data_IF_394287357136
#
_entry.id   IF_394287357136
#
_cell.length_a   1.000
_cell.length_b   1.000
_cell.length_c   1.000
_cell.angle_alpha   90.00
_cell.angle_beta   90.00
_cell.angle_gamma   90.00
#
_symmetry.space_group_name_H-M   'P 1'
#
loop_
_entity.id
_entity.type
_entity.pdbx_description
1 polymer ?
#
# COMPACT_ATOMS: atom_id res chain seq x y z
N UNK A 1 -2.65 17.62 -7.38
CA UNK A 1 -2.54 16.63 -6.50
C UNK A 1 -0.85 16.74 -6.37
N UNK A 2 -0.20 16.32 -5.64
CA UNK A 2 1.26 16.23 -5.48
C UNK A 2 1.77 15.35 -6.02
N UNK A 3 1.51 14.66 -7.14
CA UNK A 3 1.93 12.99 -7.18
C UNK A 3 3.27 12.86 -7.19
N UNK A 4 4.42 13.98 -7.52
CA UNK A 4 5.66 13.97 -7.68
C UNK A 4 6.21 14.54 -6.58
N UNK A 5 5.66 14.77 -5.43
CA UNK A 5 5.90 15.14 -4.33
C UNK A 5 7.04 16.52 -4.16
N UNK A 6 6.52 17.15 -5.44
CA UNK A 6 7.21 18.65 -5.77
C UNK A 6 6.18 19.73 -6.04
N UNK A 7 6.42 20.61 -5.50
CA UNK A 7 5.25 22.07 -5.50
C UNK A 7 5.77 22.35 -6.95
N UNK A 8 4.64 23.23 -7.81
CA UNK A 8 4.82 24.15 -8.64
C UNK A 8 6.09 24.64 -9.37
N UNK A 9 7.03 24.97 -8.50
CA UNK A 9 8.74 25.52 -8.63
C UNK A 9 9.70 24.12 -8.63
N UNK A 10 9.25 23.04 -7.70
CA UNK A 10 10.01 22.21 -8.14
C UNK A 10 10.59 21.75 -6.61
N UNK A 11 10.43 22.49 -5.56
CA UNK A 11 11.03 22.27 -4.43
C UNK A 11 10.09 21.05 -3.73
N UNK A 12 10.64 20.46 -2.54
CA UNK A 12 10.23 19.53 -2.04
C UNK A 12 9.04 20.16 -1.48
N UNK A 13 7.77 19.37 -1.56
CA UNK A 13 5.96 19.59 -1.20
C UNK A 13 5.84 19.58 0.11
N UNK A 14 6.90 18.40 0.47
CA UNK A 14 6.88 17.84 2.11
C UNK A 14 8.02 17.08 2.61
N UNK A 15 8.07 17.87 4.14
CA UNK A 15 9.19 17.39 4.77
C UNK A 15 9.18 17.11 6.43
N UNK A 16 10.27 16.71 7.18
CA UNK A 16 10.43 16.23 8.43
C UNK A 16 9.18 15.13 8.95
N UNK A 17 9.01 14.32 8.31
CA UNK A 17 8.23 12.62 8.46
C UNK A 17 9.15 11.42 8.24
N UNK A 18 8.50 10.58 9.08
CA UNK A 18 9.35 9.11 8.91
C UNK A 18 8.84 8.27 7.53
N UNK A 19 9.96 8.42 6.78
CA UNK A 19 9.17 7.53 5.43
C UNK A 19 8.93 6.22 5.33
N UNK A 20 8.83 5.69 6.64
CA UNK A 20 8.42 4.29 6.57
C UNK A 20 6.75 4.24 7.33
N UNK A 21 6.39 5.50 7.89
CA UNK A 21 5.24 5.07 8.04
C UNK A 21 4.51 6.40 7.46
N UNK A 22 4.81 7.15 6.18
CA UNK A 22 4.19 8.39 6.08
C UNK A 22 4.32 8.38 4.45
N UNK A 23 3.67 8.24 3.72
CA UNK A 23 3.55 8.65 2.11
C UNK A 23 2.38 10.22 2.10
N UNK A 24 3.62 11.26 2.43
CA UNK A 24 2.39 12.28 2.33
C UNK A 24 1.75 12.77 1.28
N UNK A 25 2.00 12.32 -0.17
CA UNK A 25 0.71 12.60 -1.05
C UNK A 25 -0.40 11.71 -0.66
N UNK A 26 -0.20 10.64 -0.11
CA UNK A 26 -1.39 9.79 -0.05
C UNK A 26 -2.20 10.38 1.08
N UNK A 27 -1.66 11.07 2.64
CA UNK A 27 -1.60 11.17 3.36
C UNK A 27 -2.45 12.56 3.09
N UNK A 28 -1.74 13.18 2.31
CA UNK A 28 -2.82 14.89 1.64
C UNK A 28 -4.12 14.40 0.86
N UNK A 29 -4.01 13.68 0.16
CA UNK A 29 -5.35 13.19 -0.84
C UNK A 29 -6.27 12.75 0.15
N UNK A 30 -6.20 11.86 1.14
CA UNK A 30 -7.34 11.43 1.99
C UNK A 30 -7.67 12.52 2.87
N UNK A 31 -7.04 13.72 3.27
CA UNK A 31 -7.12 15.20 4.17
C UNK A 31 -7.98 15.89 3.04
N UNK A 32 -7.80 16.02 1.71
CA UNK A 32 -8.58 16.60 0.74
C UNK A 32 -10.20 16.49 0.61
N UNK A 33 -10.60 15.44 1.29
CA UNK A 33 -11.96 15.05 1.95
C UNK A 33 -12.63 15.82 2.48
N UNK A 34 -11.78 16.42 3.58
CA UNK A 34 -11.96 17.32 4.55
C UNK A 34 -13.21 17.97 4.38
N UNK A 35 -14.44 18.45 5.16
CA UNK A 35 -15.92 19.00 4.74
C UNK A 35 -17.04 18.34 4.22
N UNK A 36 -16.38 16.90 4.12
CA UNK A 36 -17.33 16.18 3.71
C UNK A 36 -17.57 15.02 4.32
N UNK A 37 -19.21 14.54 4.04
CA UNK A 37 -19.71 13.35 5.17
C UNK A 37 -18.87 12.41 4.00
N UNK A 38 -18.80 11.01 5.15
CA UNK A 38 -18.46 9.79 4.45
C UNK A 38 -19.72 9.04 3.20
N UNK A 39 -21.08 9.54 3.29
CA UNK A 39 -21.77 9.11 2.41
C UNK A 39 -21.78 9.83 1.01
N UNK A 40 -21.34 10.95 1.18
CA UNK A 40 -20.88 11.87 -0.05
C UNK A 40 -19.46 11.45 -0.53
N UNK A 41 -18.73 11.52 0.08
CA UNK A 41 -17.57 10.70 -0.39
C UNK A 41 -17.72 9.49 -1.36
N UNK A 42 -18.59 8.30 -1.05
CA UNK A 42 -19.19 7.40 -1.05
C UNK A 42 -19.59 7.63 -2.71
N UNK A 43 -20.82 8.37 -2.61
CA UNK A 43 -21.36 8.92 -3.74
C UNK A 43 -20.28 9.70 -4.86
N UNK A 44 -19.18 10.10 -4.64
CA UNK A 44 -18.25 10.60 -5.33
C UNK A 44 -17.35 9.07 -6.07
N UNK A 45 -16.96 8.66 -5.10
CA UNK A 45 -16.26 7.42 -5.35
C UNK A 45 -17.16 6.46 -6.24
N UNK A 46 -18.11 6.49 -6.29
CA UNK A 46 -19.21 5.58 -7.26
C UNK A 46 -19.45 5.61 -8.10
N UNK A 47 -19.48 7.02 -8.51
CA UNK A 47 -19.27 7.96 -9.62
C UNK A 47 -18.43 7.63 -10.20
N UNK A 48 -17.07 8.21 -9.61
CA UNK A 48 -15.86 7.75 -10.18
C UNK A 48 -14.93 6.41 -10.88
N UNK A 49 -15.90 5.97 -9.90
CA UNK A 49 -15.34 3.97 -9.98
C UNK A 49 -16.19 3.11 -11.63
N UNK A 50 -17.15 3.89 -11.75
CA UNK A 50 -17.96 4.12 -13.02
C UNK A 50 -17.24 4.56 -14.46
N UNK A 51 -16.90 5.33 -14.17
CA UNK A 51 -16.53 6.22 -14.78
C UNK A 51 -14.65 5.64 -15.42
N UNK A 52 -14.14 5.50 -14.38
CA UNK A 52 -12.90 4.32 -14.48
C UNK A 52 -13.26 3.38 -15.29
N UNK A 53 -14.30 2.19 -14.70
CA UNK A 53 -14.36 0.69 -15.37
C UNK A 53 -14.86 1.02 -16.99
N UNK A 54 -15.57 1.84 -17.20
CA UNK A 54 -16.20 2.13 -18.43
C UNK A 54 -15.36 3.00 -19.57
N UNK A 55 -14.30 3.59 -18.80
CA UNK A 55 -13.39 4.14 -19.68
C UNK A 55 -12.28 2.75 -20.74
N UNK A 56 -11.84 3.47 -21.94
CA UNK A 56 -10.96 2.32 -22.79
C UNK A 56 -9.69 2.20 -21.73
N UNK A 57 -9.20 0.81 -21.67
CA UNK A 57 -7.61 0.56 -20.94
C UNK A 57 -6.61 1.84 -21.75
N UNK A 58 -5.70 2.31 -21.09
CA UNK A 58 -5.15 3.03 -21.41
C UNK A 58 -5.58 4.47 -21.85
N UNK A 59 -6.77 4.65 -21.17
CA UNK A 59 -7.63 6.04 -21.48
C UNK A 59 -7.01 7.13 -20.28
N UNK A 60 -7.00 8.29 -20.70
CA UNK A 60 -6.44 9.99 -20.05
C UNK A 60 -7.36 10.35 -20.44
N UNK A 61 -7.35 11.47 -18.97
CA UNK A 61 -8.19 12.71 -18.35
C UNK A 61 -6.98 13.80 -18.43
N UNK A 62 -7.52 14.78 -18.27
CA UNK A 62 -6.80 15.82 -18.09
C UNK A 62 -7.50 16.74 -17.16
N UNK A 63 -6.75 16.77 -15.65
CA UNK A 63 -7.15 17.38 -14.36
C UNK A 63 -6.18 18.44 -14.09
N UNK A 64 -6.94 19.83 -14.59
CA UNK A 64 -6.86 20.63 -13.97
C UNK A 64 -5.19 21.07 -15.73
N UNK A 65 -3.91 21.18 -15.12
CA UNK A 65 -2.99 21.61 -16.32
C UNK A 65 -2.64 20.12 -16.74
N UNK A 66 -2.77 18.87 -15.97
CA UNK A 66 -2.15 17.83 -15.79
C UNK A 66 -2.60 16.57 -16.57
N UNK A 67 -1.88 15.22 -17.60
CA UNK A 67 -2.79 13.78 -18.33
C UNK A 67 -2.95 13.17 -16.62
N UNK A 68 -3.94 12.64 -16.43
CA UNK A 68 -4.08 11.55 -15.34
C UNK A 68 -4.42 10.41 -16.20
N UNK A 69 -3.97 9.13 -15.40
CA UNK A 69 -4.82 8.03 -16.07
C UNK A 69 -6.32 7.85 -15.68
N UNK A 70 -7.11 7.58 -16.79
CA UNK A 70 -8.52 7.56 -16.76
C UNK A 70 -9.44 6.40 -16.51
N UNK A 71 -8.56 5.16 -16.40
CA UNK A 71 -9.46 3.88 -16.99
C UNK A 71 -8.18 3.10 -15.33
N UNK A 72 -9.59 1.94 -14.72
CA UNK A 72 -8.55 1.13 -13.51
C UNK A 72 -9.20 -0.18 -14.28
N UNK A 73 -8.61 -1.01 -13.71
CA UNK A 73 -9.25 -2.52 -13.98
C UNK A 73 -9.05 -3.48 -12.88
N UNK A 74 -10.00 -4.46 -12.17
CA UNK A 74 -9.73 -5.40 -11.66
C UNK A 74 -9.01 -6.51 -12.01
N UNK A 75 -7.99 -6.78 -11.57
CA UNK A 75 -7.29 -7.95 -11.80
C UNK A 75 -8.43 -9.57 -11.81
N UNK A 76 -8.85 -10.01 -12.57
CA UNK A 76 -9.66 -11.41 -12.58
C UNK A 76 -8.88 -11.97 -11.56
N UNK A 77 -7.40 -12.59 -11.73
CA UNK A 77 -6.56 -13.46 -11.00
C UNK A 77 -6.81 -13.23 -9.30
N UNK A 78 -6.95 -11.44 -9.03
CA UNK A 78 -6.70 -11.26 -7.88
C UNK A 78 -8.05 -11.71 -7.32
N UNK A 79 -9.09 -11.47 -7.95
CA UNK A 79 -10.52 -11.51 -7.27
C UNK A 79 -10.79 -13.51 -7.61
N UNK A 80 -10.06 -13.65 -7.86
CA UNK A 80 -10.51 -15.24 -7.75
C UNK A 80 -9.59 -15.88 -6.89
N UNK A 81 -8.30 -15.02 -6.33
CA UNK A 81 -7.43 -15.74 -5.38
C UNK A 81 -8.54 -15.47 -3.85
N UNK A 82 -9.04 -13.99 -4.37
CA UNK A 82 -9.87 -13.10 -2.87
C UNK A 82 -10.91 -14.32 -2.68
N UNK A 83 -11.93 -14.41 -3.17
CA UNK A 83 -13.19 -15.77 -2.97
C UNK A 83 -12.54 -17.09 -2.95
N UNK A 84 -11.09 -17.48 -3.80
CA UNK A 84 -10.70 -18.74 -3.35
C UNK A 84 -10.52 -19.03 -1.94
N UNK A 85 -9.85 -17.91 -1.29
CA UNK A 85 -9.43 -17.93 -0.03
C UNK A 85 -10.40 -17.71 1.46
N UNK A 86 -11.60 -16.75 0.72
CA UNK A 86 -12.78 -17.10 1.81
C UNK A 86 -13.56 -18.04 1.74
N UNK A 87 -13.46 -18.39 0.39
CA UNK A 87 -14.24 -19.60 0.57
C UNK A 87 -13.71 -21.02 1.34
N UNK A 88 -12.19 -20.71 1.29
CA UNK A 88 -11.36 -22.02 2.78
C UNK A 88 -11.68 -21.17 3.86
N UNK A 89 -12.10 -20.01 4.27
CA UNK A 89 -12.22 -19.89 5.81
C UNK A 89 -11.21 -18.70 6.31
N UNK A 90 -10.25 -18.17 5.07
CA UNK A 90 -9.44 -16.99 5.75
C UNK A 90 -10.16 -15.43 5.69
N UNK A 91 -9.53 -14.78 6.55
CA UNK A 91 -9.97 -13.64 7.00
C UNK A 91 -8.85 -12.89 6.06
N UNK A 92 -10.03 -12.17 5.16
CA UNK A 92 -9.33 -11.79 4.19
C UNK A 92 -9.56 -10.21 4.33
N UNK A 93 -8.49 -9.63 4.06
CA UNK A 93 -8.78 -8.08 4.46
C UNK A 93 -7.42 -7.28 3.93
N UNK A 94 -8.35 -6.15 3.37
CA UNK A 94 -7.53 -4.78 2.29
C UNK A 94 -7.40 -3.78 3.51
N UNK A 95 -5.63 -3.34 3.34
CA UNK A 95 -4.72 -2.64 4.01
C UNK A 95 -4.08 -2.07 3.28
N UNK A 96 -4.64 -0.46 2.42
CA UNK A 96 -4.11 0.10 1.57
C UNK A 96 -3.52 1.44 2.02
N UNK A 97 -2.93 2.33 1.32
CA UNK A 97 -2.67 3.62 1.93
C UNK A 97 -3.53 4.42 1.26
N UNK A 98 -4.98 4.40 0.21
CA UNK A 98 -5.50 5.27 0.07
C UNK A 98 -6.24 5.75 1.10
N UNK A 99 -7.35 6.52 0.96
CA UNK A 99 -7.98 6.94 1.84
C UNK A 99 -9.55 6.14 2.12
N UNK A 100 -9.25 5.29 3.73
CA UNK A 100 -10.31 4.40 3.61
C UNK A 100 -11.77 3.99 3.04
N UNK A 101 -12.30 5.31 3.45
CA UNK A 101 -13.30 5.27 2.48
C UNK A 101 -13.34 5.18 0.86
N UNK A 102 -12.63 5.49 0.76
CA UNK A 102 -12.57 5.50 -1.05
C UNK A 102 -11.91 3.96 -1.28
N UNK A 103 -11.14 3.63 -0.33
CA UNK A 103 -10.79 1.78 -0.73
C UNK A 103 -12.13 1.02 -0.37
N UNK A 104 -13.01 1.59 0.48
CA UNK A 104 -14.65 0.84 0.64
C UNK A 104 -15.34 0.28 -0.36
N UNK A 105 -15.08 1.67 -1.40
CA UNK A 105 -15.75 1.40 -2.27
C UNK A 105 -15.52 0.46 -3.42
N UNK A 106 -14.59 0.39 -3.56
CA UNK A 106 -13.69 -0.32 -4.21
C UNK A 106 -13.66 -1.54 -3.57
N UNK A 107 -13.70 -1.84 -2.49
CA UNK A 107 -13.44 -3.27 -2.13
C UNK A 107 -14.74 -3.95 -1.98
N UNK A 108 -15.68 -3.13 -1.76
CA UNK A 108 -16.97 -4.04 -2.25
C UNK A 108 -17.62 -5.01 -3.19
N UNK A 109 -16.71 -4.52 -4.73
CA UNK A 109 -17.23 -5.29 -5.52
C UNK A 109 -16.29 -6.66 -6.08
N UNK A 110 -15.49 -6.94 -4.83
CA UNK A 110 -14.50 -7.82 -4.91
C UNK A 110 -14.71 -8.67 -3.76
N UNK A 111 -16.24 -8.05 -2.41
CA UNK A 111 -16.78 -9.30 -1.76
C UNK A 111 -15.78 -9.09 -0.56
N UNK A 112 -15.45 -7.90 -0.29
CA UNK A 112 -14.68 -7.38 0.81
C UNK A 112 -15.29 -6.35 1.40
N UNK A 113 -15.99 -6.85 2.96
CA UNK A 113 -16.46 -6.22 3.90
C UNK A 113 -16.42 -4.70 4.37
N UNK A 114 -17.17 -3.50 4.71
CA UNK A 114 -16.04 -2.41 5.26
C UNK A 114 -15.39 -2.44 6.39
N UNK A 115 -15.61 -3.33 7.10
CA UNK A 115 -15.06 -3.68 8.19
C UNK A 115 -13.47 -4.45 7.97
N UNK A 116 -13.65 -4.79 7.06
CA UNK A 116 -12.16 -5.32 6.69
C UNK A 116 -11.41 -4.97 6.25
N UNK A 117 -11.69 -3.37 5.46
CA UNK A 117 -10.75 -2.15 4.92
C UNK A 117 -10.19 -1.62 5.91
N UNK A 118 -8.93 -1.39 5.76
CA UNK A 118 -7.73 -0.42 6.56
C UNK A 118 -7.41 0.22 5.49
N UNK A 119 -7.73 2.13 5.74
CA UNK A 119 -7.29 3.06 4.81
C UNK A 119 -6.81 4.12 5.73
N UNK A 120 -6.32 5.01 4.92
CA UNK A 120 -6.36 6.31 5.02
C UNK A 120 -7.08 6.88 6.25
N UNK A 121 -7.13 7.56 7.26
CA UNK A 121 -8.36 7.93 8.17
C UNK A 121 -7.95 8.92 8.83
N UNK A 122 -8.85 9.64 8.35
CA UNK A 122 -8.78 11.39 8.66
C UNK A 122 -10.12 11.56 10.30
N UNK A 123 -9.73 12.06 11.32
CA UNK A 123 -10.37 12.01 12.49
C UNK A 123 -11.90 12.67 12.07
N UNK A 124 -13.22 13.15 12.58
CA UNK A 124 -14.82 13.24 11.96
C UNK A 124 -14.47 14.78 13.07
N UNK A 125 -15.64 15.82 12.61
CA UNK A 125 -16.18 16.80 13.54
C UNK A 125 -17.94 16.48 13.14
N UNK A 126 -18.37 15.95 14.51
CA UNK A 126 -19.55 15.93 13.89
C UNK A 126 -19.87 14.79 12.70
N UNK A 127 -20.69 14.87 11.59
CA UNK A 127 -20.54 13.60 10.16
C UNK A 127 -19.92 14.12 9.28
N UNK A 128 -18.92 14.66 9.31
CA UNK A 128 -18.20 14.85 8.44
C UNK A 128 -16.38 15.16 8.50
N UNK A 129 -15.82 14.32 7.73
CA UNK A 129 -14.39 14.66 7.62
C UNK A 129 -13.24 15.55 8.10
N UNK A 130 -12.21 15.41 8.71
CA UNK A 130 -11.70 16.67 9.20
C UNK A 130 -9.98 16.26 7.84
N UNK A 131 -9.22 17.26 8.52
CA UNK A 131 -7.81 17.42 7.70
C UNK A 131 -7.42 16.55 9.10
N UNK A 132 -7.36 16.33 10.25
CA UNK A 132 -6.59 15.48 11.24
C UNK A 132 -6.49 13.87 10.72
N UNK A 133 -5.29 13.92 10.64
CA UNK A 133 -4.64 12.32 10.37
C UNK A 133 -5.04 11.64 11.73
N UNK A 134 -5.80 10.52 11.48
CA UNK A 134 -5.78 9.39 12.86
C UNK A 134 -4.38 9.07 12.82
N UNK A 135 -4.32 8.56 14.23
CA UNK A 135 -3.12 8.02 14.66
C UNK A 135 -2.69 6.23 14.86
N UNK A 136 -1.37 6.21 14.69
CA UNK A 136 -1.45 4.33 14.79
C UNK A 136 -0.10 4.38 15.82
N UNK A 137 -0.15 3.60 17.35
CA UNK A 137 1.05 3.33 18.04
C UNK A 137 1.39 4.64 18.62
N UNK A 138 0.54 5.21 18.60
CA UNK A 138 0.92 7.44 19.26
C UNK A 138 1.07 8.01 18.78
N UNK A 139 0.98 7.96 17.32
CA UNK A 139 1.60 9.11 16.38
C UNK A 139 0.62 9.27 14.76
N UNK A 140 1.36 10.04 14.07
CA UNK A 140 0.03 10.58 13.12
C UNK A 140 0.82 9.40 12.35
N UNK A 141 0.45 8.75 11.50
CA UNK A 141 0.69 7.54 10.50
C UNK A 141 -0.34 6.98 9.60
N UNK A 142 -0.08 6.82 8.69
CA UNK A 142 -1.06 5.94 7.53
C UNK A 142 -0.54 4.42 7.18
N UNK A 143 -1.24 3.66 6.67
CA UNK A 143 -1.14 2.25 6.11
C UNK A 143 -0.28 1.85 5.09
N UNK A 144 1.16 2.73 5.21
CA UNK A 144 2.01 2.33 4.49
C UNK A 144 3.53 1.67 4.95
N UNK A 145 4.00 0.64 4.40
CA UNK A 145 4.95 0.52 5.31
C UNK A 145 5.17 -0.49 6.42
N UNK A 146 5.68 0.19 7.78
CA UNK A 146 5.43 0.07 9.05
C UNK A 146 3.90 0.29 9.63
N UNK A 147 3.80 1.46 8.86
CA UNK A 147 2.10 1.90 9.09
C UNK A 147 1.33 0.32 9.20
N UNK A 148 1.10 -0.41 7.45
CA UNK A 148 0.75 -1.25 7.36
C UNK A 148 0.27 -1.90 8.67
N UNK A 149 1.72 -2.62 9.33
CA UNK A 149 1.87 -3.56 10.26
C UNK A 149 1.32 -2.92 11.44
N UNK A 150 1.22 -1.44 11.68
CA UNK A 150 0.60 -0.59 12.73
C UNK A 150 -1.06 -0.75 12.73
N UNK A 151 -1.73 -0.68 11.48
CA UNK A 151 -2.89 -0.79 11.20
C UNK A 151 -3.48 -2.40 11.58
N UNK A 152 -2.84 -3.13 11.37
CA UNK A 152 -2.90 -4.35 11.62
C UNK A 152 -3.00 -4.99 13.44
N UNK A 153 -1.74 -4.49 13.78
CA UNK A 153 -1.60 -4.69 14.93
C UNK A 153 -2.63 -4.33 15.64
N UNK A 154 -3.05 -2.92 15.72
CA UNK A 154 -4.24 -1.86 16.58
C UNK A 154 -5.26 -2.66 16.43
N UNK A 155 -5.72 -2.63 14.90
CA UNK A 155 -7.47 -3.18 14.23
C UNK A 155 -7.41 -4.84 14.63
N UNK A 156 -6.53 -5.76 14.36
CA UNK A 156 -6.93 -7.15 14.38
C UNK A 156 -6.14 -7.86 15.73
N UNK A 157 -5.29 -7.42 16.19
CA UNK A 157 -4.81 -7.83 17.08
C UNK A 157 -4.55 -7.24 18.54
N UNK A 158 -5.32 -5.51 18.57
CA UNK A 158 -5.27 -4.78 19.89
C UNK A 158 -4.09 -4.64 20.33
N UNK A 159 -3.19 -4.35 19.63
CA UNK A 159 -2.00 -3.76 20.43
C UNK A 159 -1.92 -2.30 20.57
N UNK A 160 -1.51 -1.92 21.43
CA UNK A 160 -1.79 -0.31 21.95
C UNK A 160 -0.04 0.38 21.76
N UNK A 161 -0.13 1.33 21.42
CA UNK A 161 0.38 2.51 21.86
C UNK A 161 1.84 1.82 20.94
N UNK A 162 3.55 2.27 20.93
CA UNK A 162 4.38 2.69 20.11
C UNK A 162 4.86 0.99 19.98
N UNK A 163 4.59 0.28 20.56
CA UNK A 163 4.76 -1.46 20.15
C UNK A 163 3.90 -2.13 19.28
N UNK A 164 2.52 -1.23 18.47
CA UNK A 164 2.11 -1.66 17.34
C UNK A 164 3.01 -1.51 15.87
N UNK A 165 4.21 -0.50 15.74
CA UNK A 165 5.03 -0.83 14.89
C UNK A 165 6.26 -2.25 14.74
N UNK A 166 5.73 -2.51 16.05
CA UNK A 166 6.68 -3.99 16.19
C UNK A 166 6.28 -5.55 15.51
N UNK A 167 7.03 -6.07 15.39
CA UNK A 167 6.88 -7.66 14.44
C UNK A 167 6.11 -7.76 15.30
N UNK A 168 4.97 -8.29 15.33
CA UNK A 168 4.48 -9.41 16.24
C UNK A 168 5.17 -10.89 16.58
N UNK A 169 4.75 -11.62 17.52
CA UNK A 169 4.96 -13.02 17.54
C UNK A 169 3.93 -14.10 16.17
N UNK A 170 4.69 -15.07 15.66
CA UNK A 170 4.37 -15.92 14.27
C UNK A 170 2.79 -16.15 14.67
N UNK A 171 2.13 -16.08 15.54
CA UNK A 171 1.05 -16.88 15.83
C UNK A 171 -0.36 -15.70 15.59
N UNK A 172 0.65 -14.26 15.59
CA UNK A 172 -0.14 -13.38 15.79
C UNK A 172 -0.09 -12.51 14.71
N UNK A 173 0.33 -13.00 13.22
CA UNK A 173 0.68 -12.47 12.26
C UNK A 173 -0.31 -13.12 10.64
N UNK A 174 -0.55 -12.58 9.93
CA UNK A 174 -1.29 -13.22 8.73
C UNK A 174 -0.40 -14.05 7.91
N UNK A 175 -1.10 -15.23 7.28
CA UNK A 175 -0.82 -16.24 6.72
C UNK A 175 0.09 -15.79 5.61
N UNK A 176 -1.20 -14.95 5.10
CA UNK A 176 -0.79 -14.71 3.58
C UNK A 176 -0.63 -13.21 3.59
N UNK A 177 0.04 -12.61 2.10
CA UNK A 177 0.15 -10.93 2.65
C UNK A 177 0.58 -11.18 0.91
N UNK A 178 -0.25 -10.26 0.05
CA UNK A 178 0.18 -9.77 -1.38
C UNK A 178 0.14 -8.15 -1.23
N UNK A 179 1.02 -7.53 -2.14
CA UNK A 179 1.57 -6.68 -2.45
C UNK A 179 2.32 -5.75 -3.58
N UNK A 180 2.43 -4.73 -3.99
CA UNK A 180 2.94 -4.23 -5.50
C UNK A 180 3.86 -3.38 -5.31
N UNK A 181 4.39 -2.73 -3.67
CA UNK A 181 4.87 -1.49 -3.35
C UNK A 181 6.22 -1.28 -2.31
N UNK A 182 6.56 -0.41 -2.22
CA UNK A 182 7.70 -0.49 -1.25
C UNK A 182 6.65 -0.06 0.09
N UNK A 183 5.67 0.38 -0.10
CA UNK A 183 4.59 0.65 0.60
C UNK A 183 4.05 -1.02 1.54
N UNK A 184 4.59 -1.53 0.69
CA UNK A 184 3.97 -2.99 1.43
C UNK A 184 5.09 -3.66 2.07
N UNK A 185 6.52 -3.54 1.91
CA UNK A 185 7.81 -4.41 2.39
C UNK A 185 7.54 -4.75 3.96
N UNK A 186 7.32 -4.37 4.76
CA UNK A 186 7.27 -4.58 6.16
C UNK A 186 5.83 -5.45 6.31
N UNK A 187 4.78 -5.16 5.76
CA UNK A 187 3.54 -5.87 5.72
C UNK A 187 3.88 -7.05 4.79
N UNK A 188 4.26 -7.42 3.85
CA UNK A 188 4.59 -8.84 3.11
C UNK A 188 5.73 -9.58 4.40
N UNK A 189 7.05 -8.88 4.87
CA UNK A 189 7.91 -9.66 5.75
C UNK A 189 7.33 -10.32 6.45
N UNK A 190 5.89 -9.57 7.68
CA UNK A 190 5.19 -9.79 8.20
C UNK A 190 4.54 -11.50 8.01
N UNK A 191 4.05 -11.51 6.71
CA UNK A 191 3.79 -12.72 6.43
C UNK A 191 4.33 -14.18 6.65
N UNK A 192 3.56 -15.15 7.37
CA UNK A 192 4.27 -16.56 8.02
C UNK A 192 4.69 -17.68 6.92
N UNK A 193 3.15 -17.69 5.58
CA UNK A 193 3.84 -18.73 5.03
C UNK A 193 3.63 -18.33 3.48
N UNK A 194 3.47 -17.24 3.31
CA UNK A 194 3.15 -17.12 1.42
C UNK A 194 3.36 -15.65 1.11
N UNK A 195 3.96 -15.49 0.56
CA UNK A 195 3.80 -13.68 0.06
C UNK A 195 3.67 -13.98 -1.52
N UNK A 196 2.96 -12.70 -2.29
CA UNK A 196 2.51 -12.79 -3.47
C UNK A 196 3.29 -11.26 -3.88
N UNK A 197 4.07 -11.03 -4.86
CA UNK A 197 4.69 -9.52 -5.23
C UNK A 197 4.06 -9.14 -7.02
N UNK A 198 3.28 -8.41 -6.81
CA UNK A 198 3.13 -7.92 -8.18
C UNK A 198 4.45 -7.05 -8.46
N UNK A 199 5.19 -7.47 -9.66
CA UNK A 199 6.21 -6.40 -9.89
C UNK A 199 6.31 -5.77 -10.71
N UNK A 200 5.91 -4.29 -9.73
CA UNK A 200 5.96 -2.56 -10.29
C UNK A 200 7.65 -2.04 -10.33
N UNK A 201 8.71 -2.96 -10.23
CA UNK A 201 9.84 -2.37 -10.42
C UNK A 201 10.38 -1.80 -9.08
N UNK A 202 9.48 -1.99 -8.33
CA UNK A 202 10.22 -1.63 -6.47
C UNK A 202 11.08 -1.80 -5.81
N UNK A 203 12.41 -1.04 -5.96
CA UNK A 203 13.35 -1.60 -5.36
C UNK A 203 13.35 -2.66 -3.59
N UNK A 204 12.90 -1.66 -3.10
CA UNK A 204 13.32 -2.58 -1.61
C UNK A 204 12.48 -4.05 -1.43
N UNK A 205 11.07 -3.71 -2.28
CA UNK A 205 9.95 -4.97 -2.24
C UNK A 205 10.50 -6.26 -2.70
N UNK A 206 10.95 -5.49 -4.32
CA UNK A 206 11.49 -6.80 -4.75
C UNK A 206 12.81 -7.60 -4.91
N UNK A 207 13.82 -6.00 -3.93
CA UNK A 207 15.06 -6.69 -2.93
C UNK A 207 14.73 -7.95 -2.17
N UNK A 208 14.04 -7.96 -1.35
CA UNK A 208 13.05 -8.99 -0.09
C UNK A 208 12.69 -9.49 -1.20
N UNK A 209 12.25 -9.74 -2.15
CA UNK A 209 11.10 -10.54 -3.07
C UNK A 209 12.16 -11.77 -3.51
N UNK A 210 13.42 -11.18 -4.36
CA UNK A 210 14.12 -11.66 -4.68
C UNK A 210 15.24 -12.71 -4.00
N UNK A 211 15.65 -12.14 -2.82
CA UNK A 211 16.35 -12.78 -2.08
C UNK A 211 16.01 -13.80 -1.54
N UNK A 212 14.50 -13.57 -1.05
CA UNK A 212 13.88 -14.88 -1.16
C UNK A 212 14.56 -16.52 0.00
N UNK A 213 15.05 -15.61 1.44
CA UNK A 213 15.56 -16.18 2.21
C UNK A 213 15.01 -17.38 2.73
N UNK A 214 13.44 -17.43 2.99
CA UNK A 214 12.95 -18.37 3.61
C UNK A 214 11.62 -19.18 2.11
N UNK A 215 11.93 -19.17 0.84
CA UNK A 215 11.59 -20.17 0.24
C UNK A 215 10.26 -19.79 -0.24
N UNK A 216 9.57 -18.66 -0.08
CA UNK A 216 8.52 -18.20 0.48
C UNK A 216 7.29 -16.97 -0.65
N UNK A 217 8.53 -16.41 -1.29
CA UNK A 217 7.90 -15.45 -2.27
C UNK A 217 7.63 -15.80 -3.36
N UNK A 218 6.22 -15.54 -4.08
CA UNK A 218 5.95 -15.77 -5.23
C UNK A 218 6.00 -14.14 -5.94
N UNK A 219 6.50 -13.86 -7.19
CA UNK A 219 6.69 -13.00 -8.13
C UNK A 219 6.15 -12.81 -9.19
N UNK A 220 4.71 -12.21 -9.05
CA UNK A 220 4.12 -12.03 -10.88
C UNK A 220 4.25 -10.73 -11.03
N UNK A 221 4.28 -10.46 -13.01
CA UNK A 221 4.55 -9.48 -13.41
C UNK A 221 3.01 -8.83 -12.93
N UNK A 222 3.08 -7.50 -13.34
CA UNK A 222 1.36 -6.54 -13.98
C UNK A 222 0.78 -7.83 -14.65
N UNK A 223 -0.41 -8.31 -14.08
CA UNK A 223 -1.55 -9.10 -15.32
C UNK A 223 -1.71 -7.81 -16.05
N UNK A 224 -2.13 -6.74 -16.42
CA UNK A 224 -2.10 -5.43 -17.37
C UNK A 224 -0.69 -4.33 -17.78
N UNK A 225 -0.62 -5.01 -19.01
CA UNK A 225 0.43 -3.84 -19.40
C UNK A 225 2.04 -3.97 -18.31
N UNK A 226 2.21 -5.18 -18.28
CA UNK A 226 3.61 -5.43 -17.38
C UNK A 226 5.36 -4.47 -17.85
N UNK A 227 5.58 -3.66 -16.97
CA UNK A 227 6.52 -3.21 -17.15
C UNK A 227 7.59 -3.65 -18.13
N UNK A 228 8.84 -2.98 -18.36
CA UNK A 228 9.82 -3.80 -19.09
C UNK A 228 10.85 -4.36 -17.93
N UNK A 229 11.41 -5.11 -17.94
CA UNK A 229 12.71 -5.86 -16.98
C UNK A 229 13.07 -4.87 -16.59
N UNK A 230 13.42 -4.81 -15.49
CA UNK A 230 14.62 -3.44 -14.57
C UNK A 230 15.98 -4.38 -14.96
N UNK A 231 16.85 -3.31 -14.51
CA UNK A 231 17.83 -4.02 -14.16
C UNK A 231 18.23 -4.44 -12.84
N UNK A 232 19.57 -4.74 -12.98
CA UNK A 232 19.28 -5.52 -11.44
C UNK A 232 19.31 -5.07 -10.45
N UNK A 233 18.07 -5.20 -9.28
CA UNK A 233 18.07 -4.39 -8.54
C UNK A 233 19.00 -4.33 -7.36
N UNK A 234 20.11 -2.64 -7.01
CA UNK A 234 21.29 -2.44 -6.38
C UNK A 234 20.75 -2.55 -4.35
N UNK A 235 19.98 -4.39 -4.80
CA UNK A 235 19.96 -4.25 -3.01
C UNK A 235 21.17 -4.39 -2.06
N UNK A 236 22.35 -4.16 -2.69
CA UNK A 236 23.35 -4.14 -1.69
C UNK A 236 24.51 -2.83 -1.35
N UNK A 237 23.02 -1.89 -1.70
CA UNK A 237 23.26 -0.42 -1.24
C UNK A 237 22.36 0.41 -1.61
N UNK A 238 21.26 -0.21 -2.05
CA UNK A 238 19.60 0.71 -1.97
C UNK A 238 18.61 0.27 -1.45
N UNK A 239 18.43 -1.37 -1.27
CA UNK A 239 17.78 -2.40 -1.11
C UNK A 239 16.84 -2.04 0.37
N UNK A 240 16.97 -0.43 0.51
CA UNK A 240 16.43 -0.38 2.42
C UNK A 240 15.88 1.00 1.78
N UNK A 241 14.70 1.43 2.26
CA UNK A 241 14.70 2.85 2.21
C UNK A 241 14.07 2.90 4.20
N UNK A 242 15.23 3.84 4.38
CA UNK A 242 15.45 4.16 5.62
C UNK A 242 14.38 5.50 6.80
N UNK A 243 14.08 5.18 7.73
CA UNK A 243 12.95 6.54 8.38
C UNK A 243 13.06 7.58 7.88
N UNK A 244 14.53 8.43 7.66
CA UNK A 244 14.81 9.70 7.20
C UNK A 244 14.72 10.18 5.46
N UNK A 245 14.19 8.90 5.24
CA UNK A 245 13.99 8.94 3.75
C UNK A 245 15.37 8.52 2.78
N UNK A 246 16.38 8.36 3.37
CA UNK A 246 18.01 7.54 2.81
C UNK A 246 18.23 6.15 2.38
N UNK A 247 18.37 5.79 1.45
CA UNK A 247 18.83 4.33 0.61
C UNK A 247 20.01 3.87 1.67
N UNK A 248 19.75 2.37 1.86
CA UNK A 248 20.79 1.66 2.70
C UNK A 248 20.58 0.38 1.86
N UNK A 249 21.63 -0.20 2.60
CA UNK A 249 21.78 -2.01 2.05
C UNK A 249 20.86 -2.99 2.52
N UNK A 250 19.64 -3.50 2.04
CA UNK A 250 19.19 -4.62 2.48
C UNK A 250 20.02 -5.80 3.46
N UNK A 251 19.54 -5.83 4.40
CA UNK A 251 20.05 -7.13 5.07
C UNK A 251 18.93 -8.43 5.54
N UNK A 252 20.11 -9.25 5.23
CA UNK A 252 18.76 -10.66 6.31
C UNK A 252 18.63 -10.67 7.83
N UNK A 253 18.09 -11.50 8.06
CA UNK A 253 17.69 -11.25 9.67
C UNK A 253 19.28 -11.74 10.09
N UNK A 254 20.25 -12.27 9.39
CA UNK A 254 21.83 -12.71 10.18
C UNK A 254 22.51 -11.84 10.29
N UNK A 255 22.10 -10.54 9.65
CA UNK A 255 22.79 -9.10 9.38
C UNK A 255 23.47 -9.23 8.21
N UNK A 256 23.68 -10.21 7.27
CA UNK A 256 24.61 -10.46 6.22
C UNK A 256 23.79 -9.36 4.87
N UNK A 257 24.51 -8.80 4.05
CA UNK A 257 23.89 -7.77 2.92
C UNK A 257 23.11 -8.75 1.94
N UNK A 258 22.49 -8.44 1.62
CA UNK A 258 21.68 -9.00 0.21
C UNK A 258 22.25 -8.80 -1.17
N UNK A 259 23.19 -8.88 -1.73
CA UNK A 259 23.60 -8.99 -3.05
C UNK A 259 22.58 -8.13 -4.45
N UNK A 260 22.68 -7.73 -4.73
CA UNK A 260 22.07 -7.40 -6.11
C UNK A 260 21.44 -8.35 -6.76
N UNK A 261 20.00 -8.45 -7.19
CA UNK A 261 18.83 -9.62 -7.85
C UNK A 261 18.75 -8.99 -8.93
N UNK A 262 18.82 -9.81 -10.13
CA UNK A 262 18.44 -9.56 -11.20
C UNK A 262 16.88 -9.68 -11.12
N UNK A 263 16.28 -8.82 -12.12
CA UNK A 263 15.04 -9.30 -12.58
C UNK A 263 14.32 -10.76 -13.29
N UNK A 264 13.58 -11.53 -12.48
CA UNK A 264 13.49 -12.85 -12.76
C UNK A 264 11.66 -12.76 -12.80
N UNK A 265 10.94 -12.24 -13.36
CA UNK A 265 9.94 -12.12 -13.43
C UNK A 265 9.43 -10.88 -14.92
N UNK A 266 9.74 -11.28 -15.79
CA UNK A 266 8.79 -11.15 -17.27
C UNK A 266 8.09 -11.61 -17.90
#
# INVERSE_FOLDING_TARGET
>A
MYTSEKTRSGAAAFAGFNHRRMQPADAWAAQSLAGWTEAEITGFVTAARQENLDAAENAEQTVGSTQQIAWVRYYSQMRDLVATLQANGFDVRIISASAEPVVRVWAADVGIAADHVMGVRTEHDGEVLTARLAQCGGEPSIPFNEGKRCRVNEQVFGVAGPAAFDQLPEQRRQSFAAGDSNGDATFLTDATALRLVINRNKIELMCRAYADADGRWLVNPMFIDPLPAHPPYPCATQGFDDPDGSRAPLRQPDGSVVADQPDRAH
#
